data_IF_063421851873
#
_entry.id   IF_063421851873
#
_cell.length_a   1.000
_cell.length_b   1.000
_cell.length_c   1.000
_cell.angle_alpha   90.00
_cell.angle_beta   90.00
_cell.angle_gamma   90.00
#
_symmetry.space_group_name_H-M   'P 1'
#
loop_
_entity.id
_entity.type
_entity.pdbx_description
1 polymer ?
#
# COMPACT_ATOMS: atom_id res chain seq x y z
N UNK A 1 -18.28 25.16 44.96
CA UNK A 1 -17.34 25.23 45.67
C UNK A 1 -16.53 25.98 44.15
N UNK A 2 -16.77 27.02 43.28
CA UNK A 2 -16.17 27.51 41.80
C UNK A 2 -15.49 29.12 42.35
N UNK A 3 -16.38 29.49 42.93
CA UNK A 3 -16.58 31.35 43.84
C UNK A 3 -15.52 31.42 44.51
N UNK A 4 -14.54 30.83 45.26
CA UNK A 4 -13.58 30.78 46.43
C UNK A 4 -12.35 31.15 45.58
N UNK A 5 -11.97 30.66 44.70
CA UNK A 5 -10.49 30.88 43.66
C UNK A 5 -10.11 31.98 43.41
N UNK A 6 -11.50 32.62 42.62
CA UNK A 6 -11.49 33.79 41.64
C UNK A 6 -11.35 34.71 43.04
N UNK A 7 -11.36 34.75 44.23
CA UNK A 7 -11.03 35.58 45.06
C UNK A 7 -9.97 36.03 45.49
N UNK A 8 -9.79 34.83 45.69
CA UNK A 8 -7.84 34.56 45.96
C UNK A 8 -6.85 35.18 45.39
N UNK A 9 -6.68 35.17 44.09
CA UNK A 9 -6.20 35.78 42.90
C UNK A 9 -6.15 36.68 43.12
N UNK A 10 -6.77 37.72 43.03
CA UNK A 10 -7.33 39.30 43.03
C UNK A 10 -6.54 39.85 44.10
N UNK A 11 -6.61 39.18 45.32
CA UNK A 11 -5.90 39.38 46.51
C UNK A 11 -4.46 39.45 46.89
N UNK A 12 -3.43 38.99 45.66
CA UNK A 12 -2.33 38.72 45.70
C UNK A 12 -1.34 39.47 44.93
N UNK A 13 -2.17 40.13 44.00
CA UNK A 13 -1.73 41.64 43.01
C UNK A 13 -1.53 42.85 44.06
N UNK A 14 -2.25 43.12 44.89
CA UNK A 14 -1.94 44.47 45.65
C UNK A 14 -1.54 44.21 46.77
N UNK A 15 -0.25 43.62 47.20
CA UNK A 15 0.64 43.39 48.21
C UNK A 15 1.96 43.25 47.98
N UNK A 16 2.29 44.17 47.06
CA UNK A 16 3.51 45.05 46.49
C UNK A 16 3.95 45.99 47.43
N UNK A 17 5.10 46.14 48.31
CA UNK A 17 5.54 46.87 48.51
C UNK A 17 5.70 47.69 49.75
N UNK A 18 6.44 47.48 50.65
CA UNK A 18 7.26 48.54 51.31
C UNK A 18 8.78 48.00 51.98
N UNK A 19 9.32 48.93 52.39
CA UNK A 19 11.15 48.63 52.46
C UNK A 19 11.00 48.01 54.21
N UNK A 20 12.27 47.79 54.71
CA UNK A 20 13.99 47.93 54.59
C UNK A 20 14.58 46.72 54.91
N UNK A 21 15.79 46.50 54.69
CA UNK A 21 16.75 45.64 55.28
C UNK A 21 17.52 45.78 56.07
N UNK A 22 18.05 45.65 56.96
CA UNK A 22 19.54 45.60 57.48
C UNK A 22 20.62 44.82 56.80
N UNK A 23 21.62 44.59 56.64
CA UNK A 23 22.70 44.21 56.16
C UNK A 23 23.02 43.01 56.52
N UNK A 24 23.55 41.91 56.05
CA UNK A 24 24.69 41.17 56.59
C UNK A 24 25.17 40.47 54.63
N UNK A 25 26.61 40.67 54.67
CA UNK A 25 27.55 40.17 53.80
C UNK A 25 26.61 38.78 53.27
N UNK A 26 26.12 38.59 52.80
CA UNK A 26 26.22 37.17 52.09
C UNK A 26 26.83 37.29 50.53
N UNK A 27 28.42 36.75 50.19
CA UNK A 27 29.20 36.27 49.22
C UNK A 27 27.75 35.46 49.00
N UNK A 28 27.36 35.85 47.31
CA UNK A 28 26.50 34.75 47.02
C UNK A 28 26.86 33.84 46.21
N UNK A 29 26.48 32.44 47.15
CA UNK A 29 26.56 31.04 46.56
C UNK A 29 26.25 30.83 45.21
N UNK A 30 25.41 31.72 44.56
CA UNK A 30 26.01 31.62 42.53
C UNK A 30 26.47 31.62 42.30
N UNK A 31 27.25 32.63 42.29
CA UNK A 31 28.28 32.76 42.07
C UNK A 31 29.53 31.96 41.87
N UNK A 32 29.73 30.83 42.89
CA UNK A 32 30.33 29.99 43.53
C UNK A 32 30.76 28.65 42.76
N UNK A 33 28.43 28.22 42.77
CA UNK A 33 28.35 27.40 41.59
C UNK A 33 28.31 27.05 40.50
N UNK A 34 28.40 28.39 40.09
CA UNK A 34 28.70 28.46 38.56
C UNK A 34 30.19 27.90 37.86
N UNK A 35 31.18 29.23 38.85
CA UNK A 35 32.58 28.43 38.42
C UNK A 35 32.58 26.93 38.94
N UNK A 36 32.26 26.43 39.74
CA UNK A 36 31.96 24.86 39.96
C UNK A 36 31.73 24.02 39.07
N UNK A 37 30.28 24.79 38.77
CA UNK A 37 29.50 23.98 37.54
C UNK A 37 30.20 24.41 36.01
N UNK A 38 31.13 25.35 35.73
CA UNK A 38 31.87 25.58 34.57
C UNK A 38 33.09 24.97 34.30
N UNK A 39 34.11 24.76 35.71
CA UNK A 39 34.92 23.94 35.89
C UNK A 39 34.38 22.35 35.92
N UNK A 40 33.32 21.43 36.42
CA UNK A 40 33.23 20.32 35.93
C UNK A 40 32.80 20.18 34.21
N UNK A 41 32.18 21.16 33.91
CA UNK A 41 31.60 21.04 32.33
C UNK A 41 32.75 20.64 31.49
N UNK A 42 34.09 21.44 32.04
CA UNK A 42 35.21 21.50 31.49
C UNK A 42 35.83 20.50 31.22
N UNK A 43 35.85 19.68 32.64
CA UNK A 43 36.35 18.68 32.98
C UNK A 43 35.49 17.48 32.04
N UNK A 44 34.55 17.74 32.18
CA UNK A 44 33.60 16.96 31.30
C UNK A 44 33.95 16.53 29.83
N UNK A 45 33.69 17.58 29.54
CA UNK A 45 33.98 17.82 27.87
C UNK A 45 35.12 17.52 27.29
N UNK A 46 36.26 17.85 28.33
CA UNK A 46 37.86 17.36 28.06
C UNK A 46 37.96 15.50 28.10
N UNK A 47 37.16 14.81 29.18
CA UNK A 47 36.56 13.10 29.14
C UNK A 47 36.21 13.04 28.04
N UNK A 48 35.24 13.47 27.51
CA UNK A 48 34.76 13.23 25.84
C UNK A 48 35.85 13.43 24.95
N UNK A 49 36.27 14.52 24.72
CA UNK A 49 37.39 14.88 23.92
C UNK A 49 38.52 13.85 23.79
N UNK A 50 38.75 13.21 25.13
CA UNK A 50 39.64 12.27 25.00
C UNK A 50 39.20 10.48 24.88
N UNK A 51 38.26 10.73 25.25
CA UNK A 51 37.23 8.89 25.22
C UNK A 51 37.05 9.20 22.95
N UNK A 52 36.20 9.87 23.15
CA UNK A 52 36.62 10.96 21.66
C UNK A 52 37.58 10.57 20.88
N UNK A 53 39.03 10.87 20.75
CA UNK A 53 40.34 10.72 20.89
C UNK A 53 40.60 9.14 20.56
N UNK A 54 39.83 8.88 21.49
CA UNK A 54 40.87 7.28 21.76
C UNK A 54 39.74 5.90 21.07
N UNK A 55 38.99 6.73 20.86
CA UNK A 55 37.54 5.56 19.93
C UNK A 55 37.89 5.59 18.52
N UNK A 56 38.47 6.37 17.88
CA UNK A 56 39.04 7.06 17.04
C UNK A 56 39.97 6.32 16.36
N UNK A 57 41.57 5.81 17.59
CA UNK A 57 42.44 5.09 17.28
C UNK A 57 41.70 3.79 17.09
N UNK A 58 40.85 3.22 17.99
CA UNK A 58 40.50 1.71 18.20
C UNK A 58 40.07 1.92 16.28
N UNK A 59 39.07 2.47 15.80
CA UNK A 59 38.29 2.66 14.67
C UNK A 59 39.25 2.51 13.54
N UNK A 60 40.56 3.20 13.62
CA UNK A 60 41.37 3.37 12.73
C UNK A 60 42.41 2.38 12.65
N UNK A 61 42.62 1.29 13.40
CA UNK A 61 42.79 0.24 13.47
C UNK A 61 42.37 -1.23 13.02
N UNK A 62 40.83 -0.83 12.71
CA UNK A 62 40.26 -2.22 12.66
C UNK A 62 40.28 -2.55 10.78
N UNK A 63 40.30 -4.15 10.81
CA UNK A 63 40.42 -4.63 9.01
C UNK A 63 39.01 -4.47 8.41
N UNK A 64 38.50 -3.73 9.24
CA UNK A 64 36.79 -3.80 8.79
C UNK A 64 36.24 -2.00 8.04
N UNK A 65 37.06 -1.52 8.93
CA UNK A 65 36.46 0.24 8.74
C UNK A 65 38.17 1.10 8.10
N UNK A 66 38.06 1.44 6.73
CA UNK A 66 38.97 2.31 6.34
C UNK A 66 38.49 3.82 7.06
N UNK A 67 39.06 4.51 7.36
CA UNK A 67 38.54 5.69 8.23
C UNK A 67 39.70 6.66 6.70
N UNK A 68 40.80 5.91 6.80
CA UNK A 68 42.02 7.20 5.88
C UNK A 68 41.85 7.19 4.42
N UNK A 69 40.81 6.30 3.76
CA UNK A 69 40.39 6.37 2.87
C UNK A 69 39.40 7.65 2.48
N UNK A 70 39.06 8.66 1.11
CA UNK A 70 38.13 9.12 1.37
C UNK A 70 36.61 8.31 0.84
N UNK A 71 35.81 8.60 1.71
CA UNK A 71 34.36 7.86 1.67
C UNK A 71 33.86 8.03 0.41
N UNK A 72 33.81 6.69 -0.71
CA UNK A 72 33.39 5.82 -1.44
C UNK A 72 32.14 6.73 -1.20
N UNK A 73 31.53 7.73 -1.99
CA UNK A 73 30.06 7.77 -2.07
C UNK A 73 29.23 6.41 -2.88
N UNK A 74 28.41 5.94 -1.96
CA UNK A 74 27.63 4.44 -1.65
C UNK A 74 27.00 5.13 -3.43
N UNK A 75 27.19 4.40 -4.49
CA UNK A 75 26.26 4.56 -5.62
C UNK A 75 24.84 3.81 -5.38
N UNK A 76 23.94 5.18 -4.49
CA UNK A 76 23.07 4.80 -4.68
C UNK A 76 22.07 5.56 -6.13
N UNK A 77 22.05 4.05 -6.45
CA UNK A 77 21.15 4.69 -7.82
C UNK A 77 20.27 5.50 -7.32
N UNK A 78 20.16 6.89 -7.63
CA UNK A 78 18.73 7.56 -7.65
C UNK A 78 17.78 7.11 -8.33
N UNK A 79 16.62 6.63 -8.04
CA UNK A 79 15.40 6.04 -8.64
C UNK A 79 14.97 6.94 -9.34
N UNK A 80 15.37 7.45 -10.20
CA UNK A 80 14.59 8.19 -10.81
C UNK A 80 13.02 8.49 -10.61
N UNK A 81 13.06 9.54 -10.34
CA UNK A 81 11.16 9.54 -10.08
C UNK A 81 10.73 9.64 -11.74
N UNK A 82 10.59 8.16 -11.58
CA UNK A 82 10.25 7.37 -13.15
C UNK A 82 8.51 7.74 -12.96
N UNK A 83 8.03 8.97 -14.01
CA UNK A 83 6.78 9.24 -14.10
C UNK A 83 5.68 7.81 -13.37
N UNK A 84 5.17 7.74 -12.43
CA UNK A 84 5.00 6.86 -11.66
C UNK A 84 3.66 6.14 -12.26
N UNK A 85 4.02 4.68 -12.22
CA UNK A 85 3.02 3.74 -13.04
C UNK A 85 1.75 4.32 -12.36
N UNK A 86 1.37 5.41 -12.09
CA UNK A 86 0.12 5.34 -10.97
C UNK A 86 -1.24 5.04 -12.17
N UNK A 87 -1.17 4.89 -13.62
CA UNK A 87 -2.13 4.38 -14.45
C UNK A 87 -2.45 2.58 -14.08
N UNK A 88 -1.27 2.12 -14.38
CA UNK A 88 -1.95 0.98 -13.63
C UNK A 88 -2.32 0.99 -12.60
N UNK A 89 -1.72 1.21 -11.54
CA UNK A 89 -2.54 1.60 -9.97
C UNK A 89 -4.04 1.84 -9.98
N UNK A 90 -4.11 2.63 -10.28
CA UNK A 90 -5.50 2.94 -10.62
C UNK A 90 -6.39 2.29 -11.77
N UNK A 91 -5.91 1.84 -12.85
CA UNK A 91 -6.42 0.51 -13.49
C UNK A 91 -6.82 -0.77 -12.49
N UNK A 92 -5.60 -1.18 -11.58
CA UNK A 92 -6.14 -2.36 -10.70
C UNK A 92 -7.17 -1.69 -9.66
N UNK A 93 -7.04 -0.87 -9.23
CA UNK A 93 -8.24 -0.45 -8.51
C UNK A 93 -9.56 -0.16 -8.96
N UNK A 94 -9.93 0.31 -10.33
CA UNK A 94 -10.81 0.26 -11.33
C UNK A 94 -11.60 -1.24 -11.14
N UNK A 95 -10.58 -1.90 -11.38
CA UNK A 95 -11.04 -2.78 -11.64
C UNK A 95 -11.71 -4.17 -10.10
N UNK A 96 -10.56 -3.57 -8.97
CA UNK A 96 -11.09 -4.23 -8.23
C UNK A 96 -12.80 -3.56 -7.65
N UNK A 97 -12.84 -2.48 -7.62
CA UNK A 97 -14.18 -1.69 -7.92
C UNK A 97 -15.06 -2.06 -8.29
N UNK A 98 -15.00 -2.53 -10.27
CA UNK A 98 -15.76 -2.95 -10.92
C UNK A 98 -16.15 -4.43 -10.17
N UNK A 99 -15.45 -5.02 -10.20
CA UNK A 99 -15.58 -6.29 -9.47
C UNK A 99 -16.27 -6.52 -7.94
N UNK A 100 -16.36 -5.14 -7.09
CA UNK A 100 -16.84 -5.01 -5.99
C UNK A 100 -18.36 -4.95 -6.12
N UNK A 101 -18.57 -3.96 -7.36
CA UNK A 101 -19.84 -3.72 -7.42
C UNK A 101 -20.89 -4.62 -8.41
N UNK A 102 -20.05 -5.68 -9.38
CA UNK A 102 -21.03 -6.59 -9.89
C UNK A 102 -21.22 -7.89 -9.15
N UNK A 103 -20.02 -8.16 -7.86
CA UNK A 103 -20.17 -8.93 -6.58
C UNK A 103 -21.18 -8.62 -5.75
N UNK A 104 -21.29 -7.05 -5.61
CA UNK A 104 -22.64 -6.65 -4.33
C UNK A 104 -23.65 -6.73 -5.61
N UNK A 105 -24.03 -6.41 -6.81
CA UNK A 105 -25.35 -6.67 -7.27
C UNK A 105 -25.83 -7.69 -7.48
N UNK A 106 -25.00 -8.59 -8.05
CA UNK A 106 -25.12 -10.45 -7.89
C UNK A 106 -24.54 -11.22 -7.29
N UNK A 107 -25.03 -11.28 -5.87
CA UNK A 107 -24.13 -11.67 -5.12
C UNK A 107 -24.91 -13.64 -4.63
N UNK A 108 -26.03 -13.68 -4.74
CA UNK A 108 -26.74 -14.77 -5.30
C UNK A 108 -25.93 -15.79 -6.04
N UNK A 109 -25.60 -15.15 -7.48
CA UNK A 109 -24.93 -15.52 -8.77
C UNK A 109 -23.70 -16.18 -8.33
N UNK A 110 -22.96 -15.07 -7.96
CA UNK A 110 -21.55 -15.45 -7.54
C UNK A 110 -21.44 -16.14 -6.28
N UNK A 111 -22.31 -16.53 -5.64
CA UNK A 111 -22.40 -17.54 -4.70
C UNK A 111 -22.25 -18.85 -5.18
N UNK A 112 -23.72 -18.89 -5.84
CA UNK A 112 -23.93 -20.29 -6.85
C UNK A 112 -22.98 -20.53 -7.94
N UNK A 113 -22.37 -19.85 -8.60
CA UNK A 113 -21.08 -20.21 -9.52
C UNK A 113 -19.97 -20.45 -8.58
N UNK A 114 -19.48 -19.84 -7.26
CA UNK A 114 -18.05 -20.51 -6.76
C UNK A 114 -18.81 -21.98 -6.11
N UNK A 115 -19.96 -21.91 -4.99
CA UNK A 115 -20.54 -23.37 -5.07
C UNK A 115 -20.40 -24.41 -6.53
N UNK A 116 -20.91 -23.95 -7.66
CA UNK A 116 -20.64 -24.95 -8.82
C UNK A 116 -19.32 -25.17 -9.04
N UNK A 117 -18.00 -24.45 -9.07
CA UNK A 117 -17.14 -24.97 -9.12
C UNK A 117 -16.44 -25.57 -7.68
N UNK A 118 -16.90 -25.76 -6.54
CA UNK A 118 -16.33 -26.34 -5.66
C UNK A 118 -17.25 -27.47 -5.26
N UNK A 119 -18.64 -27.64 -5.42
CA UNK A 119 -19.71 -28.77 -4.59
C UNK A 119 -19.06 -29.89 -5.47
N UNK A 120 -20.11 -31.09 -5.20
CA UNK A 120 -20.31 -32.36 -5.14
C UNK A 120 -21.63 -32.98 -6.64
N UNK A 121 -21.55 -33.69 -7.17
CA UNK A 121 -22.25 -33.48 -8.41
C UNK A 121 -23.42 -33.34 -8.78
N UNK A 122 -24.13 -34.26 -7.75
CA UNK A 122 -25.90 -34.14 -7.18
C UNK A 122 -26.65 -32.42 -7.24
N UNK A 123 -25.68 -32.01 -6.56
CA UNK A 123 -26.50 -30.48 -6.14
C UNK A 123 -26.14 -29.47 -7.75
N UNK A 124 -25.22 -29.98 -8.35
CA UNK A 124 -24.86 -29.41 -9.29
C UNK A 124 -25.72 -29.07 -10.95
N UNK A 125 -26.48 -29.83 -10.98
CA UNK A 125 -27.60 -29.59 -11.75
C UNK A 125 -28.39 -29.34 -11.73
N UNK A 126 -28.90 -28.76 -10.04
CA UNK A 126 -30.09 -28.05 -9.80
C UNK A 126 -29.43 -26.43 -9.98
N UNK A 127 -28.16 -25.99 -9.35
CA UNK A 127 -27.68 -24.85 -9.64
C UNK A 127 -27.46 -24.45 -10.72
N UNK A 128 -26.89 -25.64 -11.81
CA UNK A 128 -26.37 -25.31 -13.43
C UNK A 128 -28.20 -24.89 -13.48
N UNK A 129 -29.02 -25.11 -13.80
CA UNK A 129 -30.47 -24.79 -14.12
C UNK A 129 -30.76 -23.34 -13.43
N UNK A 130 -30.54 -22.78 -12.20
CA UNK A 130 -30.84 -21.39 -11.80
C UNK A 130 -29.37 -20.63 -12.37
N UNK A 131 -28.49 -20.52 -12.64
CA UNK A 131 -26.98 -20.00 -13.48
C UNK A 131 -27.87 -20.03 -14.85
N UNK A 132 -28.35 -21.32 -15.74
CA UNK A 132 -29.19 -20.95 -17.13
C UNK A 132 -30.18 -19.92 -17.24
N UNK A 133 -31.06 -19.68 -16.04
CA UNK A 133 -31.75 -18.67 -16.07
C UNK A 133 -31.42 -17.34 -16.09
N UNK A 134 -30.29 -17.24 -15.75
CA UNK A 134 -29.79 -15.78 -15.44
C UNK A 134 -28.63 -15.16 -16.21
N UNK A 135 -29.40 -15.08 -17.61
CA UNK A 135 -28.14 -14.63 -18.52
C UNK A 135 -27.13 -13.51 -18.22
N UNK A 136 -27.72 -12.77 -17.43
CA UNK A 136 -27.65 -10.86 -17.76
C UNK A 136 -26.11 -11.25 -16.73
N UNK A 137 -25.94 -11.72 -15.16
CA UNK A 137 -25.06 -11.37 -14.87
C UNK A 137 -23.74 -12.42 -15.22
N UNK A 138 -24.10 -13.66 -15.42
CA UNK A 138 -23.21 -14.74 -16.62
C UNK A 138 -22.64 -13.85 -17.55
N UNK A 139 -23.20 -12.88 -18.43
CA UNK A 139 -22.65 -12.13 -19.51
C UNK A 139 -21.34 -10.99 -18.95
N UNK A 140 -21.96 -10.41 -18.03
CA UNK A 140 -21.07 -9.37 -17.26
C UNK A 140 -19.93 -10.01 -16.65
N UNK A 141 -20.12 -11.20 -15.80
CA UNK A 141 -18.83 -11.82 -15.18
C UNK A 141 -18.06 -12.43 -15.85
N UNK A 142 -18.12 -12.88 -17.46
CA UNK A 142 -17.87 -13.14 -18.31
C UNK A 142 -16.77 -12.03 -19.02
N UNK A 143 -17.28 -10.83 -19.28
CA UNK A 143 -16.91 -9.75 -19.50
C UNK A 143 -15.44 -9.71 -18.56
N UNK A 144 -16.37 -9.06 -17.78
CA UNK A 144 -15.24 -9.15 -16.42
C UNK A 144 -13.93 -9.55 -16.29
N UNK A 145 -14.21 -11.44 -16.59
CA UNK A 145 -13.75 -12.21 -16.73
C UNK A 145 -11.62 -11.84 -17.67
N UNK A 146 -12.48 -11.41 -19.13
CA UNK A 146 -11.84 -11.20 -20.02
C UNK A 146 -10.83 -10.18 -19.81
N UNK A 147 -11.61 -8.63 -19.43
CA UNK A 147 -11.33 -7.70 -18.48
C UNK A 147 -9.50 -8.07 -17.90
N UNK A 148 -10.32 -8.68 -16.80
CA UNK A 148 -8.94 -8.76 -15.91
C UNK A 148 -8.34 -9.89 -16.17
N UNK A 149 -8.42 -11.24 -17.07
CA UNK A 149 -7.35 -11.88 -17.44
C UNK A 149 -6.29 -10.96 -18.59
N UNK A 150 -7.16 -10.67 -19.47
CA UNK A 150 -6.58 -9.65 -20.19
C UNK A 150 -4.96 -8.64 -19.83
N UNK A 151 -5.71 -7.87 -18.97
CA UNK A 151 -4.66 -6.79 -17.93
C UNK A 151 -4.08 -7.88 -17.06
N UNK A 152 -4.18 -9.02 -16.67
CA UNK A 152 -2.81 -9.90 -16.18
C UNK A 152 -2.04 -10.13 -17.30
N UNK A 153 -2.44 -10.71 -18.25
CA UNK A 153 -1.55 -10.75 -19.12
C UNK A 153 -0.56 -10.09 -19.94
N UNK A 154 -1.21 -8.56 -19.80
CA UNK A 154 -0.42 -7.59 -20.35
C UNK A 154 0.52 -7.50 -19.21
N UNK A 155 0.40 -7.57 -17.71
CA UNK A 155 1.24 -6.94 -17.14
C UNK A 155 2.53 -8.37 -16.89
N UNK A 156 2.05 -9.49 -17.30
CA UNK A 156 2.82 -10.43 -17.25
C UNK A 156 3.87 -10.62 -18.08
N UNK A 157 3.51 -10.21 -19.37
CA UNK A 157 4.47 -10.02 -20.91
C UNK A 157 5.16 -8.39 -20.92
N UNK A 158 4.77 -7.47 -20.17
CA UNK A 158 5.46 -5.97 -20.06
C UNK A 158 6.03 -6.23 -18.67
N UNK A 159 5.80 -6.52 -17.50
CA UNK A 159 6.42 -6.10 -16.28
C UNK A 159 7.34 -7.70 -15.92
N UNK A 160 7.06 -8.86 -16.47
CA UNK A 160 7.64 -9.85 -16.40
C UNK A 160 8.70 -10.60 -17.39
N UNK A 161 8.08 -10.17 -18.63
CA UNK A 161 8.69 -10.58 -19.29
C UNK A 161 9.31 -9.10 -19.85
N UNK A 162 9.43 -8.30 -19.80
CA UNK A 162 9.96 -6.91 -20.54
C UNK A 162 10.13 -7.02 -21.55
N UNK A 163 9.05 -7.44 -22.17
CA UNK A 163 8.42 -7.03 -23.85
C UNK A 163 7.80 -6.05 -24.09
N UNK A 164 7.94 -5.31 -24.81
CA UNK A 164 7.23 -4.03 -25.12
C UNK A 164 7.23 -4.07 -26.56
N UNK A 165 6.22 -5.04 -27.57
CA UNK A 165 5.99 -5.03 -29.16
C UNK A 165 5.34 -3.54 -29.56
N UNK A 166 4.50 -2.80 -28.09
CA UNK A 166 3.91 -1.92 -28.78
C UNK A 166 3.51 -1.59 -27.44
N UNK A 167 2.49 -0.12 -27.87
CA UNK A 167 1.67 0.78 -26.70
C UNK A 167 0.81 -0.45 -25.91
N UNK A 168 1.32 -0.03 -24.84
CA UNK A 168 0.72 -1.09 -23.43
C UNK A 168 -1.41 -1.30 -23.63
N UNK A 169 -1.75 -0.05 -23.84
CA UNK A 169 -3.03 0.36 -24.33
C UNK A 169 -3.98 -0.90 -25.68
N UNK A 170 -2.74 -0.39 -26.49
CA UNK A 170 -3.30 -1.46 -28.06
C UNK A 170 -2.82 -2.73 -27.87
N UNK A 171 -1.77 -2.93 -26.80
CA UNK A 171 -1.62 -4.45 -26.89
C UNK A 171 -2.76 -5.39 -25.66
N UNK A 172 -3.14 -4.72 -24.87
CA UNK A 172 -4.46 -4.71 -23.68
C UNK A 172 -5.79 -5.24 -24.86
N UNK A 173 -5.97 -4.24 -25.61
CA UNK A 173 -6.96 -3.99 -26.59
C UNK A 173 -7.25 -5.45 -28.10
N UNK A 174 -5.88 -5.56 -28.00
CA UNK A 174 -5.25 -6.88 -28.85
C UNK A 174 -5.93 -8.68 -28.23
N UNK A 175 -4.98 -8.38 -26.74
CA UNK A 175 -5.25 -9.29 -25.73
C UNK A 175 -6.94 -9.62 -25.39
N UNK A 176 -7.31 -8.56 -25.40
CA UNK A 176 -8.80 -8.56 -25.48
C UNK A 176 -9.82 -9.48 -26.24
N UNK A 177 -9.31 -8.88 -27.09
CA UNK A 177 -10.17 -9.04 -28.41
C UNK A 177 -9.65 -10.70 -28.85
N UNK A 178 -8.42 -11.20 -29.24
CA UNK A 178 -8.06 -12.37 -29.23
C UNK A 178 -8.95 -13.43 -28.13
N UNK A 179 -8.91 -13.14 -26.70
CA UNK A 179 -10.21 -14.03 -25.92
C UNK A 179 -11.41 -13.68 -26.09
N UNK A 180 -11.81 -12.80 -26.21
CA UNK A 180 -13.13 -12.85 -26.99
C UNK A 180 -13.62 -13.54 -28.01
N UNK A 181 -12.80 -13.70 -29.01
CA UNK A 181 -12.79 -14.28 -30.26
C UNK A 181 -12.80 -16.24 -29.45
N UNK A 182 -11.94 -16.14 -29.08
CA UNK A 182 -11.82 -18.04 -28.49
C UNK A 182 -13.12 -17.96 -27.75
N UNK A 183 -13.64 -16.69 -26.99
CA UNK A 183 -15.14 -17.09 -26.73
C UNK A 183 -16.22 -17.70 -27.37
N UNK A 184 -16.33 -16.42 -28.80
CA UNK A 184 -17.18 -16.85 -29.88
C UNK A 184 -16.94 -18.01 -30.49
N UNK A 185 -15.78 -18.36 -30.59
CA UNK A 185 -15.51 -20.14 -31.14
C UNK A 185 -16.09 -20.74 -30.60
N UNK A 186 -15.83 -21.20 -29.01
CA UNK A 186 -16.87 -21.77 -28.26
C UNK A 186 -18.10 -22.19 -28.62
N UNK A 187 -18.76 -20.70 -28.69
CA UNK A 187 -19.92 -21.19 -29.29
C UNK A 187 -20.51 -21.13 -30.73
N UNK A 188 -19.67 -20.97 -31.59
CA UNK A 188 -19.94 -21.26 -32.74
C UNK A 188 -19.82 -22.67 -33.07
N UNK A 189 -19.02 -23.21 -32.17
CA UNK A 189 -18.53 -24.50 -31.98
C UNK A 189 -19.77 -25.65 -31.71
N UNK A 190 -20.56 -24.92 -30.82
CA UNK A 190 -21.69 -25.37 -30.26
C UNK A 190 -22.70 -25.69 -31.11
N UNK A 191 -23.25 -24.27 -31.47
CA UNK A 191 -24.03 -23.98 -32.76
C UNK A 191 -23.68 -25.24 -34.10
N UNK A 192 -23.07 -25.08 -34.16
CA UNK A 192 -22.30 -26.22 -35.56
C UNK A 192 -22.62 -27.58 -35.51
N UNK A 193 -21.91 -28.16 -33.75
CA UNK A 193 -22.82 -29.19 -33.32
C UNK A 193 -24.12 -29.55 -33.46
N UNK A 194 -24.92 -28.87 -32.99
CA UNK A 194 -26.16 -28.29 -32.86
C UNK A 194 -26.93 -29.12 -33.99
N UNK A 195 -26.61 -27.92 -35.26
CA UNK A 195 -27.04 -28.02 -36.52
C UNK A 195 -27.16 -29.46 -37.55
N UNK A 196 -25.71 -30.34 -36.78
CA UNK A 196 -25.01 -31.30 -37.66
C UNK A 196 -25.86 -32.59 -37.66
N UNK A 197 -26.27 -32.58 -35.89
CA UNK A 197 -26.98 -33.63 -35.77
C UNK A 197 -28.64 -33.47 -35.18
N UNK A 198 -28.92 -32.79 -35.82
CA UNK A 198 -30.73 -32.16 -35.81
C UNK A 198 -31.37 -32.63 -34.25
N UNK A 199 -30.68 -32.30 -33.03
CA UNK A 199 -30.97 -32.21 -32.19
C UNK A 199 -31.26 -30.80 -31.46
N UNK A 200 -31.70 -29.99 -32.88
CA UNK A 200 -31.98 -28.54 -32.54
C UNK A 200 -32.99 -27.96 -31.10
N UNK A 201 -34.05 -29.02 -30.77
CA UNK A 201 -35.10 -28.76 -29.89
C UNK A 201 -34.06 -29.14 -28.22
N UNK A 202 -33.23 -29.83 -27.81
CA UNK A 202 -31.76 -30.08 -26.75
C UNK A 202 -31.13 -29.13 -26.89
N UNK A 203 -30.46 -28.64 -27.87
CA UNK A 203 -29.89 -27.43 -28.43
C UNK A 203 -30.04 -26.05 -27.88
N UNK A 204 -31.38 -25.49 -28.00
CA UNK A 204 -32.14 -24.17 -28.06
C UNK A 204 -32.02 -24.04 -26.35
N UNK A 205 -32.36 -25.56 -25.66
CA UNK A 205 -32.57 -25.06 -24.07
C UNK A 205 -31.34 -24.98 -23.23
N UNK A 206 -30.11 -24.85 -24.22
CA UNK A 206 -29.49 -24.77 -23.28
C UNK A 206 -28.33 -23.85 -24.00
N UNK A 207 -28.37 -23.09 -24.70
CA UNK A 207 -28.04 -21.65 -25.77
C UNK A 207 -28.08 -20.84 -25.11
#
# INVERSE_FOLDING_TARGET
>A
MKKIYFLMVFTWILLGVSATMPIQNRIDSLKIDSIKKAAILAAEKNKDSVMHANYIKVYQNNPFFNLNEIAEKPTYRLKKAENSNDIIFYAVVGLLLLFGILRSGFSKYFSDFFSFTFKTTLKKNQIKQQLLQNNLPSLLFNLLFFISFSFYVLLLITKLFEYHPLNDWYLFAYLLVGFMIIYVLKFVQLKLIGRMFRFKEITSAYI
#
